data_IF_966149227547
#
_entry.id   IF_966149227547
#
_cell.length_a   1.000
_cell.length_b   1.000
_cell.length_c   1.000
_cell.angle_alpha   90.00
_cell.angle_beta   90.00
_cell.angle_gamma   90.00
#
_symmetry.space_group_name_H-M   'P 1'
#
loop_
_entity.id
_entity.type
_entity.pdbx_description
1 polymer ?
#
# COMPACT_ATOMS: atom_id res chain seq x y z
N UNK A 1 1.58 5.43 -24.71
CA UNK A 1 0.27 6.06 -24.35
C UNK A 1 -0.66 4.95 -24.84
N UNK A 2 -0.93 5.35 -26.61
CA UNK A 2 -1.85 4.56 -26.71
C UNK A 2 -2.25 3.40 -26.39
N UNK A 3 -1.16 2.46 -26.85
CA UNK A 3 -1.58 0.92 -25.90
C UNK A 3 -1.60 0.19 -24.61
N UNK A 4 -1.59 1.12 -24.07
CA UNK A 4 -2.13 1.32 -22.62
C UNK A 4 -3.71 2.18 -22.30
N UNK A 5 -3.87 2.80 -23.14
CA UNK A 5 -5.17 3.72 -23.27
C UNK A 5 -5.83 2.54 -24.02
N UNK A 6 -5.55 1.51 -24.56
CA UNK A 6 -6.95 0.91 -25.31
C UNK A 6 -6.95 -0.43 -24.37
N UNK A 7 -6.05 -0.96 -23.44
CA UNK A 7 -6.32 -2.43 -22.36
C UNK A 7 -6.33 -0.99 -21.02
N UNK A 8 -6.92 -0.16 -20.81
CA UNK A 8 -7.12 0.31 -19.73
C UNK A 8 -8.16 -0.11 -18.69
N UNK A 9 -9.37 -0.63 -19.51
CA UNK A 9 -10.42 -1.47 -18.51
C UNK A 9 -10.00 -2.83 -18.04
N UNK A 10 -8.96 -3.41 -18.84
CA UNK A 10 -8.48 -4.52 -19.10
C UNK A 10 -7.19 -4.72 -17.32
N UNK A 11 -6.65 -3.47 -17.42
CA UNK A 11 -5.45 -3.34 -16.58
C UNK A 11 -6.05 -3.06 -15.32
N UNK A 12 -7.26 -2.27 -15.43
CA UNK A 12 -7.80 -1.86 -14.39
C UNK A 12 -8.48 -2.95 -13.46
N UNK A 13 -8.92 -3.86 -14.56
CA UNK A 13 -9.96 -4.94 -13.72
C UNK A 13 -9.14 -5.73 -13.25
N UNK A 14 -7.57 -5.98 -13.70
CA UNK A 14 -6.19 -6.59 -12.61
C UNK A 14 -5.69 -6.15 -11.67
N UNK A 15 -5.65 -4.80 -11.65
CA UNK A 15 -5.63 -4.07 -10.64
C UNK A 15 -6.33 -4.50 -9.17
N UNK A 16 -7.51 -4.20 -9.68
CA UNK A 16 -9.17 -4.18 -8.84
C UNK A 16 -9.13 -6.02 -8.05
N UNK A 17 -8.43 -6.31 -8.84
CA UNK A 17 -8.65 -7.86 -8.55
C UNK A 17 -7.91 -8.09 -7.75
N UNK A 18 -6.18 -7.85 -8.10
CA UNK A 18 -4.96 -7.99 -6.67
C UNK A 18 -5.64 -7.67 -5.45
N UNK A 19 -5.85 -6.06 -5.43
CA UNK A 19 -6.76 -5.63 -4.03
C UNK A 19 -7.77 -6.39 -3.30
N UNK A 20 -8.74 -7.12 -4.47
CA UNK A 20 -9.68 -8.21 -3.67
C UNK A 20 -9.02 -9.00 -2.98
N UNK A 21 -7.96 -9.43 -3.71
CA UNK A 21 -6.86 -10.85 -2.95
C UNK A 21 -6.75 -10.44 -1.81
N UNK A 22 -5.91 -9.08 -1.68
CA UNK A 22 -5.43 -8.55 -0.19
C UNK A 22 -6.26 -8.54 0.66
N UNK A 23 -7.64 -7.60 0.19
CA UNK A 23 -8.65 -7.48 1.32
C UNK A 23 -9.20 -9.07 1.91
N UNK A 24 -9.19 -10.04 1.36
CA UNK A 24 -9.46 -11.52 1.64
C UNK A 24 -8.31 -12.27 2.17
N UNK A 25 -6.82 -11.77 1.90
CA UNK A 25 -6.12 -12.73 2.90
C UNK A 25 -5.63 -12.02 3.55
N UNK A 26 -5.56 -10.85 4.05
CA UNK A 26 -4.99 -10.05 5.27
C UNK A 26 -5.39 -10.16 6.55
N UNK A 27 -5.39 -10.53 7.41
CA UNK A 27 -6.36 -10.16 8.68
C UNK A 27 -6.09 -8.89 9.30
N UNK A 28 -7.00 -8.39 8.90
CA UNK A 28 -6.85 -6.94 8.88
C UNK A 28 -7.40 -6.76 10.41
N UNK A 29 -7.03 -5.41 11.26
CA UNK A 29 -7.03 -5.84 12.72
C UNK A 29 -6.70 -4.26 12.87
N UNK A 30 -6.66 -4.01 14.45
CA UNK A 30 -6.82 -2.87 15.06
C UNK A 30 -5.20 -2.42 14.61
N UNK A 31 -4.22 -2.92 14.18
CA UNK A 31 -3.39 -2.89 13.95
C UNK A 31 -2.32 -2.18 12.74
N UNK A 32 -2.99 -2.38 11.75
CA UNK A 32 -3.08 -1.47 10.36
C UNK A 32 -4.68 -2.00 9.42
N UNK A 33 -4.62 -0.84 8.84
CA UNK A 33 -5.61 -1.19 7.65
C UNK A 33 -5.39 -1.10 6.26
N UNK A 34 -6.19 -1.75 5.40
CA UNK A 34 -5.96 -1.54 4.27
C UNK A 34 -6.63 -0.12 3.45
N UNK A 35 -5.82 0.39 2.26
CA UNK A 35 -6.98 1.53 1.93
C UNK A 35 -8.22 1.35 1.49
N UNK A 36 -9.38 1.93 1.79
CA UNK A 36 -10.63 2.09 1.37
C UNK A 36 -11.21 2.65 0.35
N UNK A 37 -11.70 2.22 -0.37
CA UNK A 37 -12.64 3.24 -1.42
C UNK A 37 -14.01 3.50 -1.27
N UNK A 38 -14.06 4.65 -1.49
CA UNK A 38 -15.48 5.77 -0.92
C UNK A 38 -16.31 5.76 -1.79
N UNK A 39 -17.20 5.15 -1.21
CA UNK A 39 -19.00 5.48 -1.87
C UNK A 39 -19.26 5.78 -3.12
N UNK A 40 -18.88 6.78 -3.49
CA UNK A 40 -19.01 7.90 -4.42
C UNK A 40 -17.82 7.82 -5.71
N UNK A 41 -16.50 6.85 -5.33
CA UNK A 41 -15.73 7.01 -6.27
C UNK A 41 -15.02 5.52 -6.69
N UNK A 42 -14.13 5.31 -7.72
CA UNK A 42 -13.58 4.42 -8.63
C UNK A 42 -12.57 4.26 -8.46
N UNK A 43 -12.09 3.73 -7.42
CA UNK A 43 -10.71 3.02 -7.25
C UNK A 43 -10.18 2.56 -8.73
N UNK A 44 -8.79 2.92 -8.96
CA UNK A 44 -7.75 1.82 -10.11
C UNK A 44 -7.23 1.20 -9.40
N UNK A 45 -7.11 1.22 -7.84
CA UNK A 45 -5.87 0.66 -7.25
C UNK A 45 -4.75 0.55 -7.70
N UNK A 46 -4.20 1.57 -8.32
CA UNK A 46 -2.75 1.58 -8.71
C UNK A 46 -1.71 1.28 -7.97
N UNK A 47 -1.56 1.66 -6.79
CA UNK A 47 -0.84 1.24 -5.74
C UNK A 47 -2.11 0.09 -4.62
N UNK A 48 -1.66 -0.68 -4.16
CA UNK A 48 -2.15 -1.58 -2.93
C UNK A 48 -1.33 -0.65 -1.51
N UNK A 49 -2.01 -0.15 -0.44
CA UNK A 49 -1.40 0.33 0.91
C UNK A 49 -1.86 -0.25 1.71
N UNK A 50 -1.18 -0.29 2.70
CA UNK A 50 -1.67 -0.53 4.55
C UNK A 50 -0.65 0.35 5.15
N UNK A 51 -1.53 1.25 6.15
CA UNK A 51 -1.77 2.13 6.84
C UNK A 51 -1.17 1.37 8.37
N UNK A 52 -0.15 1.26 8.74
CA UNK A 52 0.23 1.03 10.34
C UNK A 52 -0.48 1.87 11.31
N UNK A 53 -1.32 1.48 11.81
CA UNK A 53 -1.84 2.39 13.29
C UNK A 53 -1.86 2.11 14.47
N UNK A 54 -0.40 0.85 14.70
CA UNK A 54 -0.69 0.66 16.28
C UNK A 54 0.90 1.44 16.48
N UNK A 55 1.37 1.90 17.70
CA UNK A 55 2.68 2.63 18.02
C UNK A 55 3.82 1.10 18.39
N UNK A 56 3.26 0.01 18.28
CA UNK A 56 3.68 -1.11 18.54
C UNK A 56 4.60 -1.40 17.30
N UNK A 57 4.44 -1.54 16.26
CA UNK A 57 4.81 -1.67 15.10
C UNK A 57 5.56 -0.49 14.02
N UNK A 58 6.65 -0.76 13.90
CA UNK A 58 7.11 0.17 12.98
C UNK A 58 7.15 -0.37 11.23
N UNK A 59 6.97 1.12 10.50
CA UNK A 59 7.15 0.48 9.26
C UNK A 59 8.55 0.38 8.70
N UNK A 60 9.45 0.52 9.21
CA UNK A 60 10.62 0.24 8.65
C UNK A 60 10.87 -1.60 9.62
N UNK A 61 10.74 -1.85 9.85
CA UNK A 61 10.53 -3.37 10.00
C UNK A 61 9.78 -3.78 9.43
N UNK A 62 8.67 -3.74 9.24
CA UNK A 62 7.83 -4.40 8.30
C UNK A 62 8.70 -4.22 7.01
N UNK A 63 9.19 -3.38 6.65
CA UNK A 63 9.90 -3.27 5.32
C UNK A 63 11.08 -4.33 5.15
N UNK A 64 11.72 -4.26 6.35
CA UNK A 64 12.76 -5.20 6.72
C UNK A 64 12.36 -6.86 6.44
N UNK A 65 10.91 -7.19 7.47
CA UNK A 65 10.50 -8.27 7.28
C UNK A 65 10.23 -8.44 6.19
N UNK A 66 9.37 -8.02 5.15
CA UNK A 66 8.90 -8.37 3.70
C UNK A 66 10.93 -8.57 2.93
N UNK A 67 11.26 -7.77 3.35
CA UNK A 67 12.78 -8.09 2.04
C UNK A 67 13.24 -9.30 2.76
N UNK A 68 13.34 -9.75 3.94
CA UNK A 68 13.95 -10.92 4.22
C UNK A 68 13.31 -12.07 3.91
N UNK A 69 11.71 -11.92 3.45
CA UNK A 69 11.12 -13.04 2.46
C UNK A 69 11.03 -13.02 0.93
N UNK A 70 11.94 -12.00 0.36
CA UNK A 70 11.88 -11.99 -1.18
C UNK A 70 11.24 -11.12 -1.06
N UNK A 71 9.76 -10.20 -0.51
CA UNK A 71 9.12 -9.62 -0.98
C UNK A 71 9.43 -7.92 -1.14
N UNK A 72 9.56 -7.36 -1.68
CA UNK A 72 9.60 -5.89 -2.40
C UNK A 72 8.44 -4.82 -1.81
N UNK A 73 8.56 -3.75 -1.17
CA UNK A 73 7.55 -2.94 -0.64
C UNK A 73 8.68 -1.45 -0.36
N UNK A 74 7.60 -0.37 -0.59
CA UNK A 74 8.24 0.49 -0.31
C UNK A 74 7.53 1.30 0.32
N UNK A 75 7.91 2.61 1.07
CA UNK A 75 6.98 3.38 1.71
C UNK A 75 6.44 4.56 0.70
N UNK A 76 4.97 4.71 1.18
CA UNK A 76 4.20 5.35 0.68
C UNK A 76 4.76 7.23 0.57
N UNK A 77 4.40 7.96 -0.22
CA UNK A 77 5.18 8.86 -0.97
C UNK A 77 4.92 10.59 0.43
N UNK A 78 6.19 10.73 0.38
CA UNK A 78 6.12 11.81 1.48
C UNK A 78 5.11 12.96 1.11
N UNK A 79 4.83 13.50 2.11
CA UNK A 79 4.13 15.06 1.86
C UNK A 79 4.69 15.51 0.96
N UNK A 80 4.37 16.31 -0.28
CA UNK A 80 4.83 17.32 -1.35
C UNK A 80 5.80 18.55 -0.11
N UNK A 81 5.34 19.00 0.80
CA UNK A 81 5.25 20.22 1.26
C UNK A 81 6.75 19.43 2.43
N UNK A 82 6.95 18.35 2.13
CA UNK A 82 8.43 18.04 2.90
C UNK A 82 9.71 17.91 1.98
N UNK A 83 9.61 18.18 0.46
CA UNK A 83 10.27 17.87 -0.34
C UNK A 83 11.46 19.07 -0.02
N UNK A 84 12.77 19.24 0.18
CA UNK A 84 13.69 20.31 -0.22
C UNK A 84 13.38 21.38 -0.80
N UNK A 85 12.86 21.21 -1.84
CA UNK A 85 12.00 22.52 -2.91
C UNK A 85 11.24 23.62 -2.40
N UNK A 86 10.85 23.31 -1.24
CA UNK A 86 10.00 24.17 -0.66
C UNK A 86 10.27 24.95 0.35
N UNK A 87 10.45 26.02 0.49
CA UNK A 87 11.08 26.71 1.33
C UNK A 87 10.52 26.82 2.80
N UNK A 88 9.22 26.98 2.82
CA UNK A 88 8.37 27.29 3.82
C UNK A 88 7.95 25.65 4.15
N UNK A 89 8.50 25.25 5.11
CA UNK A 89 8.37 23.78 5.97
C UNK A 89 6.59 23.86 6.86
N UNK A 90 6.11 23.06 6.02
CA UNK A 90 4.10 22.69 6.58
C UNK A 90 5.19 21.92 8.05
N UNK A 91 4.63 22.72 9.30
CA UNK A 91 5.67 22.11 10.36
C UNK A 91 3.59 21.15 10.96
N UNK A 92 2.29 21.69 10.50
CA UNK A 92 1.26 20.65 10.83
C UNK A 92 1.61 19.55 10.90
N UNK A 93 0.92 18.72 11.47
CA UNK A 93 0.75 17.36 11.47
C UNK A 93 -0.68 16.58 10.77
N UNK A 94 -0.28 16.62 9.78
CA UNK A 94 -1.18 16.49 8.94
C UNK A 94 -1.94 15.17 8.42
N UNK A 95 -3.27 14.91 8.00
CA UNK A 95 -3.48 13.45 7.45
C UNK A 95 -2.03 12.54 6.68
N UNK A 96 -1.81 13.72 5.68
CA UNK A 96 -0.55 13.59 4.50
C UNK A 96 0.39 12.99 5.37
N UNK A 97 0.72 13.60 6.46
CA UNK A 97 2.28 13.59 7.55
C UNK A 97 1.98 11.78 8.06
N UNK A 98 1.02 11.71 8.53
CA UNK A 98 0.26 10.47 9.23
C UNK A 98 1.38 9.77 8.61
N UNK A 99 0.06 9.67 6.73
CA UNK A 99 -0.20 8.45 6.43
C UNK A 99 1.55 8.17 5.73
N UNK A 100 2.14 9.58 5.02
CA UNK A 100 3.47 9.47 4.76
C UNK A 100 4.49 8.34 5.46
N UNK A 101 4.17 8.46 6.59
CA UNK A 101 5.30 8.27 7.91
C UNK A 101 4.62 6.80 8.64
N UNK A 102 3.85 6.10 7.92
CA UNK A 102 3.28 5.30 8.77
C UNK A 102 2.48 3.84 7.45
N UNK A 103 2.27 4.25 6.25
CA UNK A 103 2.29 3.43 5.56
C UNK A 103 2.93 3.00 4.39
N UNK A 104 2.90 1.39 3.90
CA UNK A 104 3.65 1.50 3.06
C UNK A 104 3.24 0.67 1.61
N UNK A 105 3.38 0.79 0.54
CA UNK A 105 3.63 0.38 -1.08
C UNK A 105 3.14 -1.29 -0.87
N UNK A 106 2.29 -2.29 -1.10
CA UNK A 106 2.68 -3.60 -1.67
C UNK A 106 2.71 -4.01 -3.10
N UNK A 107 3.13 -4.86 -3.24
CA UNK A 107 3.27 -5.62 -4.57
C UNK A 107 2.50 -5.71 -5.39
N UNK A 108 1.96 -5.02 -6.61
CA UNK A 108 0.62 -4.65 -7.10
C UNK A 108 1.13 -4.34 -8.41
N UNK A 109 1.92 -5.51 -9.01
CA UNK A 109 2.17 -5.45 -10.20
C UNK A 109 0.91 -6.29 -11.11
N UNK A 110 0.46 -5.82 -12.58
CA UNK A 110 -0.72 -6.87 -12.86
C UNK A 110 -0.34 -8.03 -13.01
N UNK A 111 0.97 -8.70 -13.45
CA UNK A 111 1.19 -9.79 -13.35
C UNK A 111 1.65 -10.63 -12.05
N UNK A 112 1.15 -10.09 -11.02
CA UNK A 112 0.96 -10.97 -9.62
C UNK A 112 -0.43 -12.39 -9.74
N UNK A 113 0.12 -13.46 -9.34
CA UNK A 113 -0.78 -14.25 -9.25
C UNK A 113 -1.48 -14.37 -8.02
N UNK A 114 -2.41 -15.10 -7.87
CA UNK A 114 -3.40 -15.38 -6.42
C UNK A 114 -2.42 -15.59 -5.64
N UNK A 115 -1.50 -17.02 -5.72
CA UNK A 115 -1.17 -17.54 -4.87
C UNK A 115 0.18 -16.52 -3.64
N UNK A 116 0.88 -15.66 -5.33
CA UNK A 116 1.77 -14.93 -4.60
C UNK A 116 1.03 -13.66 -3.58
N UNK A 117 -0.27 -12.97 -3.91
CA UNK A 117 -0.69 -12.26 -2.73
C UNK A 117 -1.19 -12.90 -1.71
N UNK A 118 -1.60 -14.40 -1.87
CA UNK A 118 -1.61 -15.27 -0.74
C UNK A 118 -0.54 -14.90 0.48
N UNK A 119 0.98 -15.55 -0.22
CA UNK A 119 2.26 -15.61 0.17
C UNK A 119 2.17 -14.54 0.86
N UNK A 120 2.20 -13.05 0.29
CA UNK A 120 2.65 -11.70 0.78
C UNK A 120 1.62 -11.66 2.19
N UNK A 121 0.44 -11.88 1.68
CA UNK A 121 -0.38 -11.74 2.76
C UNK A 121 -0.52 -12.32 4.19
N UNK A 122 0.38 -13.62 3.80
CA UNK A 122 0.79 -14.54 5.00
C UNK A 122 1.87 -14.34 5.83
N UNK A 123 2.53 -13.39 5.32
CA UNK A 123 4.04 -12.96 5.78
C UNK A 123 3.36 -11.65 6.49
N UNK A 124 3.12 -10.79 5.70
CA UNK A 124 2.22 -9.73 6.45
C UNK A 124 1.62 -10.12 8.09
N UNK A 125 0.76 -10.87 7.82
CA UNK A 125 -0.18 -11.47 9.01
C UNK A 125 1.26 -11.82 9.86
N UNK A 126 1.80 -12.75 9.71
CA UNK A 126 2.75 -12.93 11.07
C UNK A 126 3.86 -12.04 11.56
N UNK A 127 3.98 -10.66 10.55
CA UNK A 127 4.59 -9.71 11.37
C UNK A 127 3.53 -8.61 12.55
N UNK A 128 2.22 -9.21 12.16
CA UNK A 128 1.19 -8.36 13.33
C UNK A 128 0.82 -9.48 14.38
N UNK A 129 1.14 -10.82 14.32
CA UNK A 129 0.73 -11.74 15.84
C UNK A 129 1.55 -11.38 16.83
#
# INVERSE_FOLDING_TARGET
ALGQLERADELIFKKRRIFNWYKKFLNINKNFILQEEKKDSYSNYWMNNILITSKNYSRALLIKHLKENNIDSRPVFSPISQYPIWKEKVTAQTVATYVGSNAINLPSGVSLSKDEVKYISKIINKFFE
#
